data_IF_304742447813
#
_entry.id   IF_304742447813
#
_cell.length_a   1.000
_cell.length_b   1.000
_cell.length_c   1.000
_cell.angle_alpha   90.00
_cell.angle_beta   90.00
_cell.angle_gamma   90.00
#
_symmetry.space_group_name_H-M   'P 1'
#
loop_
_entity.id
_entity.type
_entity.pdbx_description
1 polymer ?
#
# COMPACT_ATOMS: atom_id res chain seq x y z
N UNK A 1 21.75 0.17 8.69
CA UNK A 1 20.16 0.92 8.23
C UNK A 1 19.52 0.52 7.01
N UNK A 2 18.36 -0.12 6.65
CA UNK A 2 18.34 -0.87 5.24
C UNK A 2 17.54 -0.12 3.85
N UNK A 3 18.98 0.41 2.96
CA UNK A 3 18.06 0.84 1.92
C UNK A 3 18.60 0.04 1.02
N UNK A 4 18.07 -0.77 0.14
CA UNK A 4 18.04 -1.19 -1.01
C UNK A 4 17.52 -1.25 -1.94
N UNK A 5 17.83 0.01 -1.95
CA UNK A 5 17.01 0.91 -3.59
C UNK A 5 17.35 -0.16 -5.04
N UNK A 6 16.04 -0.08 -5.29
CA UNK A 6 15.31 -0.78 -6.32
C UNK A 6 15.60 0.08 -7.42
N UNK A 7 16.59 -0.03 -8.35
CA UNK A 7 16.52 0.76 -9.28
C UNK A 7 15.44 0.27 -10.33
N UNK A 8 14.67 0.93 -10.64
CA UNK A 8 13.61 0.96 -11.10
C UNK A 8 12.35 2.19 -11.45
N UNK A 9 12.10 3.00 -12.11
CA UNK A 9 11.56 4.18 -12.21
C UNK A 9 9.72 3.79 -12.07
N UNK A 10 9.68 3.79 -10.66
CA UNK A 10 8.64 3.65 -10.11
C UNK A 10 7.21 4.75 -10.56
N UNK A 11 8.08 5.62 -11.22
CA UNK A 11 7.23 7.17 -10.45
C UNK A 11 5.74 6.93 -11.35
N UNK A 12 5.56 6.24 -12.51
CA UNK A 12 4.40 6.28 -13.43
C UNK A 12 3.06 5.34 -12.96
N UNK A 13 3.45 4.26 -11.75
CA UNK A 13 3.04 3.43 -10.91
C UNK A 13 1.96 4.34 -10.19
N UNK A 14 0.61 4.26 -10.08
CA UNK A 14 -0.14 5.05 -8.67
C UNK A 14 0.78 4.43 -7.58
N UNK A 15 1.22 5.54 -6.69
CA UNK A 15 1.06 5.36 -5.49
C UNK A 15 -0.04 5.82 -4.54
N UNK A 16 -0.80 5.55 -3.58
CA UNK A 16 -1.96 5.93 -2.60
C UNK A 16 -0.90 5.93 -1.24
N UNK A 17 -1.48 6.47 -0.15
CA UNK A 17 -1.05 6.64 1.13
C UNK A 17 -1.80 5.19 1.96
N UNK A 18 -0.95 4.34 2.53
CA UNK A 18 -1.84 3.59 3.06
C UNK A 18 -2.72 4.42 4.59
N UNK A 19 -3.73 3.86 4.24
CA UNK A 19 -4.73 4.34 5.69
C UNK A 19 -4.35 4.30 6.95
N UNK A 20 -4.06 3.37 7.28
CA UNK A 20 -2.69 2.81 9.00
C UNK A 20 -1.64 3.33 8.92
N UNK A 21 -0.30 3.12 8.33
CA UNK A 21 0.67 3.48 8.63
C UNK A 21 1.19 4.75 7.57
N UNK A 22 0.28 5.41 7.25
CA UNK A 22 0.21 6.47 5.92
C UNK A 22 1.93 6.36 4.90
N UNK A 23 1.99 5.31 4.94
CA UNK A 23 3.43 4.59 4.15
C UNK A 23 2.72 5.38 2.47
N UNK A 24 4.30 5.24 1.62
CA UNK A 24 3.64 5.40 0.28
C UNK A 24 4.10 3.73 -0.11
N UNK A 25 2.23 3.52 -0.45
CA UNK A 25 2.03 1.96 -0.93
C UNK A 25 2.64 1.87 -2.56
N UNK A 26 3.47 1.08 -2.65
CA UNK A 26 3.48 0.51 -4.31
C UNK A 26 2.32 -0.16 -4.76
N UNK A 27 2.22 0.33 -5.95
CA UNK A 27 1.41 -0.52 -6.73
C UNK A 27 1.92 -2.33 -7.23
N UNK A 28 0.88 -3.18 -7.17
CA UNK A 28 1.08 -4.85 -7.53
C UNK A 28 0.27 -4.86 -9.12
N UNK A 29 0.59 -5.55 -9.82
CA UNK A 29 -0.17 -6.37 -10.65
C UNK A 29 -1.68 -6.70 -10.54
N UNK A 30 -1.52 -7.56 -8.72
CA UNK A 30 -2.63 -8.25 -8.28
C UNK A 30 -3.78 -7.22 -7.87
N UNK A 31 -3.36 -6.03 -8.14
CA UNK A 31 -4.25 -5.06 -7.15
C UNK A 31 -4.91 -4.15 -8.72
N UNK A 32 -4.47 -4.73 -10.06
CA UNK A 32 -4.95 -3.94 -11.33
C UNK A 32 -6.40 -3.52 -11.26
N UNK A 33 -7.11 -4.61 -10.65
CA UNK A 33 -8.74 -4.68 -10.53
C UNK A 33 -9.37 -4.41 -9.60
N UNK A 34 -8.55 -3.92 -8.60
CA UNK A 34 -9.00 -3.80 -6.89
C UNK A 34 -8.44 -2.39 -6.28
N UNK A 35 -7.25 -2.20 -7.67
CA UNK A 35 -6.60 -1.09 -6.74
C UNK A 35 -8.02 0.58 -6.08
N UNK A 36 -8.66 0.79 -6.57
CA UNK A 36 -9.80 1.38 -5.86
C UNK A 36 -10.30 1.10 -4.70
N UNK A 37 -10.34 0.07 -4.26
CA UNK A 37 -10.60 -0.81 -2.73
C UNK A 37 -9.55 -0.70 -1.87
N UNK A 38 -7.97 -1.13 -2.74
CA UNK A 38 -7.14 -1.06 -1.79
C UNK A 38 -6.87 -0.16 -1.14
N UNK A 39 -7.05 -0.01 0.37
CA UNK A 39 -6.66 1.35 1.29
C UNK A 39 -4.89 0.96 1.91
N UNK A 40 -4.72 -0.98 2.01
CA UNK A 40 -3.79 -1.01 2.61
C UNK A 40 -2.12 -1.69 2.51
N UNK A 41 -1.14 -1.04 2.90
CA UNK A 41 -0.29 -1.37 1.83
C UNK A 41 -0.03 -3.34 2.40
N UNK A 42 -0.44 -3.52 3.40
CA UNK A 42 0.00 -5.12 3.99
C UNK A 42 -1.35 -5.56 4.76
N UNK A 43 -1.04 -6.83 4.98
CA UNK A 43 -2.54 -7.54 5.81
C UNK A 43 -2.17 -7.01 7.36
N UNK A 44 -0.83 -7.00 7.88
CA UNK A 44 -1.06 -6.24 8.99
C UNK A 44 -1.38 -4.83 8.81
N UNK A 45 -1.50 -4.27 8.45
CA UNK A 45 -2.23 -3.16 8.36
C UNK A 45 -3.77 -2.66 7.51
N UNK A 46 -4.49 -3.98 7.09
CA UNK A 46 -5.71 -4.26 7.29
C UNK A 46 -6.45 -4.59 8.11
N UNK A 47 -5.48 -5.88 9.46
CA UNK A 47 -5.83 -5.99 10.72
C UNK A 47 -6.05 -4.97 11.69
N UNK A 48 -4.85 -4.06 11.53
CA UNK A 48 -4.66 -3.24 12.19
C UNK A 48 -5.60 -1.82 11.73
N UNK A 49 -5.94 -1.92 10.96
CA UNK A 49 -6.85 -0.66 10.85
C UNK A 49 -8.56 -0.98 11.83
N UNK A 50 -8.89 0.07 12.14
CA UNK A 50 -10.11 0.07 13.20
C UNK A 50 -11.15 -0.11 12.60
N UNK A 51 -11.34 -1.80 12.42
CA UNK A 51 -12.43 -2.41 12.19
C UNK A 51 -13.42 -1.78 13.04
N UNK A 52 -14.73 -0.96 12.46
CA UNK A 52 -15.35 -0.45 13.50
C UNK A 52 -16.32 -1.55 14.39
N UNK A 53 -15.16 -0.98 15.29
CA UNK A 53 -15.36 -1.58 17.06
C UNK A 53 -16.98 -1.22 17.16
N UNK A 54 -18.24 -2.01 17.02
CA UNK A 54 -19.18 -2.61 16.73
C UNK A 54 -19.25 -3.24 18.17
#
# INVERSE_FOLDING_TARGET
MSQTGFRGNKAALPQKPCAVCGRPMSWRRKWARTWAEVKYCSDRCRAAAPAAKG
#
